data_IF_072889228674
#
_entry.id   IF_072889228674
#
_cell.length_a   1.000
_cell.length_b   1.000
_cell.length_c   1.000
_cell.angle_alpha   90.00
_cell.angle_beta   90.00
_cell.angle_gamma   90.00
#
_symmetry.space_group_name_H-M   'P 1'
#
loop_
_entity.id
_entity.type
_entity.pdbx_description
1 polymer ?
#
# COMPACT_ATOMS: atom_id res chain seq x y z
N UNK A 1 -3.72 -25.48 16.92
CA UNK A 1 -3.83 -24.00 16.23
C UNK A 1 -4.27 -24.11 14.55
N UNK A 2 -4.83 -24.72 14.32
CA UNK A 2 -4.93 -25.37 12.99
C UNK A 2 -5.29 -24.46 11.31
N UNK A 3 -4.92 -25.03 10.43
CA UNK A 3 -4.14 -24.37 9.29
C UNK A 3 -5.74 -23.89 9.13
N UNK A 4 -7.08 -24.27 9.14
CA UNK A 4 -8.14 -23.83 8.94
C UNK A 4 -8.55 -22.26 10.35
N UNK A 5 -7.64 -21.75 10.68
CA UNK A 5 -7.94 -20.61 11.39
C UNK A 5 -7.36 -19.60 10.35
N UNK A 6 -5.74 -20.26 10.34
CA UNK A 6 -5.25 -19.11 8.90
C UNK A 6 -5.41 -18.69 7.93
N UNK A 7 -6.65 -20.22 7.09
CA UNK A 7 -7.46 -20.08 5.91
C UNK A 7 -8.92 -19.29 5.97
N UNK A 8 -9.49 -19.49 7.03
CA UNK A 8 -10.60 -18.76 7.38
C UNK A 8 -10.38 -17.11 7.72
N UNK A 9 -9.18 -16.78 7.79
CA UNK A 9 -8.86 -15.24 8.12
C UNK A 9 -8.23 -14.70 7.01
N UNK A 10 -7.96 -15.52 5.99
CA UNK A 10 -7.55 -15.00 4.67
C UNK A 10 -8.76 -15.37 3.76
N UNK A 11 -10.03 -16.18 3.76
CA UNK A 11 -11.23 -15.98 3.36
C UNK A 11 -12.52 -14.97 3.71
N UNK A 12 -12.00 -14.02 5.43
CA UNK A 12 -13.08 -13.44 5.73
C UNK A 12 -12.40 -11.95 5.29
N UNK A 13 -11.35 -11.78 4.91
CA UNK A 13 -10.56 -10.39 4.36
C UNK A 13 -10.60 -10.26 2.91
N UNK A 14 -11.15 -11.21 2.25
CA UNK A 14 -11.23 -11.13 0.86
C UNK A 14 -10.10 -11.19 0.03
N UNK A 15 -9.60 -11.90 -0.85
CA UNK A 15 -8.42 -11.55 -1.75
C UNK A 15 -8.16 -10.02 -2.01
N UNK A 16 -9.13 -9.31 -2.12
CA UNK A 16 -8.85 -7.80 -2.37
C UNK A 16 -8.96 -6.52 -1.48
N UNK A 17 -7.82 -6.55 -0.75
CA UNK A 17 -7.19 -5.13 -0.77
C UNK A 17 -6.60 -4.54 -2.29
N UNK A 18 -6.75 -4.77 -3.10
CA UNK A 18 -6.38 -4.36 -3.55
C UNK A 18 -5.61 -3.08 -4.22
N UNK A 19 -6.60 -2.01 -3.43
CA UNK A 19 -6.89 -0.79 -2.87
C UNK A 19 -6.11 -0.54 -1.37
N UNK A 20 -5.11 0.05 -1.11
CA UNK A 20 -4.49 0.24 0.09
C UNK A 20 -4.39 1.83 0.12
N UNK A 21 -5.61 2.54 0.64
CA UNK A 21 -5.50 4.08 1.08
C UNK A 21 -5.02 4.35 2.65
N UNK A 22 -3.95 5.22 2.50
CA UNK A 22 -2.62 5.27 3.52
C UNK A 22 -2.70 6.69 3.88
N UNK A 23 -2.70 7.35 4.59
CA UNK A 23 -3.48 8.74 5.04
C UNK A 23 -1.75 9.44 4.77
N UNK A 24 -1.70 10.79 4.31
CA UNK A 24 -0.34 11.58 4.13
C UNK A 24 0.27 11.13 5.59
N UNK A 25 -0.37 12.02 6.83
CA UNK A 25 -0.06 11.67 8.26
C UNK A 25 0.56 10.59 8.15
N UNK A 26 0.18 9.75 8.58
CA UNK A 26 0.83 8.48 8.73
C UNK A 26 1.76 7.99 8.35
N UNK A 27 2.36 8.18 6.58
CA UNK A 27 3.31 8.11 5.69
C UNK A 27 4.65 8.82 6.47
N UNK A 28 4.15 10.59 6.54
CA UNK A 28 4.87 10.85 7.39
C UNK A 28 5.31 10.68 8.28
N UNK A 29 4.59 10.28 9.08
CA UNK A 29 5.09 9.86 10.63
C UNK A 29 6.36 8.43 11.01
N UNK A 30 5.95 7.24 9.79
CA UNK A 30 6.46 6.28 9.20
C UNK A 30 7.84 6.92 8.52
N UNK A 31 7.80 7.97 7.84
CA UNK A 31 9.12 7.96 7.39
C UNK A 31 9.97 8.92 8.15
N UNK A 32 9.56 9.88 9.23
CA UNK A 32 10.68 10.44 10.42
C UNK A 32 11.02 9.78 11.04
N UNK A 33 10.71 8.15 11.35
CA UNK A 33 11.42 6.98 12.00
C UNK A 33 12.42 6.64 11.29
N UNK A 34 12.51 6.81 10.50
CA UNK A 34 14.03 6.13 9.23
C UNK A 34 14.59 8.17 9.09
N UNK A 35 14.28 8.80 9.69
CA UNK A 35 14.95 10.30 9.27
C UNK A 35 14.92 10.92 8.31
N UNK A 36 13.64 10.64 7.52
CA UNK A 36 13.16 10.62 6.05
C UNK A 36 12.02 12.53 6.41
N UNK A 37 12.47 13.77 6.30
CA UNK A 37 11.48 14.88 6.33
C UNK A 37 10.81 15.00 5.55
N UNK A 38 11.01 14.58 4.20
CA UNK A 38 10.89 15.57 2.83
C UNK A 38 9.94 14.17 2.07
N UNK A 39 9.00 14.19 2.14
CA UNK A 39 8.09 13.24 1.02
C UNK A 39 7.76 13.56 -0.05
N UNK A 40 7.75 14.93 -0.35
CA UNK A 40 7.05 15.46 -1.84
C UNK A 40 8.02 15.41 -2.67
N UNK A 41 9.16 14.78 -2.71
CA UNK A 41 10.40 14.56 -3.91
C UNK A 41 9.96 12.82 -3.97
N UNK A 42 9.26 11.93 -3.11
CA UNK A 42 9.42 10.98 -3.45
C UNK A 42 7.93 10.80 -4.06
N UNK A 43 7.03 11.74 -3.96
CA UNK A 43 5.57 11.39 -4.82
C UNK A 43 5.93 11.61 -6.50
N UNK A 44 6.65 12.13 -6.18
CA UNK A 44 6.86 12.63 -8.30
C UNK A 44 8.35 11.74 -8.84
N UNK A 45 8.56 10.59 -7.59
CA UNK A 45 10.15 9.53 -7.75
C UNK A 45 9.13 8.44 -8.90
N UNK A 46 9.98 7.95 -9.62
CA UNK A 46 9.55 6.68 -10.15
C UNK A 46 9.50 5.28 -9.45
N UNK A 47 9.52 5.48 -8.24
CA UNK A 47 9.38 4.52 -7.18
C UNK A 47 8.24 4.19 -7.31
N UNK A 48 7.14 5.41 -6.61
CA UNK A 48 6.23 4.83 -6.67
C UNK A 48 5.15 5.09 -7.25
N UNK A 49 5.58 5.37 -8.55
CA UNK A 49 4.56 5.47 -10.09
C UNK A 49 4.92 3.76 -10.12
N UNK A 50 6.35 2.90 -10.13
CA UNK A 50 6.66 2.21 -10.98
C UNK A 50 6.20 0.81 -9.77
N UNK A 51 5.45 0.91 -8.01
CA UNK A 51 4.88 0.41 -7.57
C UNK A 51 3.80 0.75 -7.28
N UNK A 52 3.06 1.49 -8.34
CA UNK A 52 1.69 1.79 -8.75
C UNK A 52 0.77 2.83 -7.47
N UNK A 53 1.59 3.88 -6.87
CA UNK A 53 0.96 4.49 -5.81
C UNK A 53 1.02 5.43 -6.48
N UNK A 54 -0.13 6.25 -6.01
CA UNK A 54 -0.90 7.92 -6.14
C UNK A 54 -1.36 8.31 -5.11
N UNK A 55 -0.40 9.48 -4.85
CA UNK A 55 -0.85 10.73 -4.15
C UNK A 55 -1.95 11.48 -4.95
N UNK A 56 -2.90 11.79 -3.69
CA UNK A 56 -4.50 12.90 -3.67
C UNK A 56 -4.04 13.60 -2.76
N UNK A 57 -3.73 15.13 -3.49
CA UNK A 57 -3.08 16.38 -3.02
C UNK A 57 -4.94 17.08 -2.42
N UNK A 58 -5.73 16.79 -2.86
CA UNK A 58 -7.02 16.89 -2.14
C UNK A 58 -7.52 16.54 -0.68
N UNK A 59 -7.07 14.77 -0.86
CA UNK A 59 -7.49 14.36 0.55
C UNK A 59 -6.24 13.58 1.35
N UNK A 60 -5.25 14.48 0.98
CA UNK A 60 -4.10 14.03 1.61
C UNK A 60 -3.70 12.36 1.66
N UNK A 61 -4.09 11.74 1.08
CA UNK A 61 -4.12 10.58 1.01
C UNK A 61 -3.02 9.98 -0.23
N UNK A 62 -2.43 8.78 -0.24
CA UNK A 62 -1.59 7.75 -0.77
C UNK A 62 -2.50 6.27 -0.80
N UNK A 63 -2.79 6.18 -2.28
CA UNK A 63 -3.76 5.04 -2.84
C UNK A 63 -2.78 4.32 -3.27
N UNK A 64 -2.18 2.89 -2.98
CA UNK A 64 -1.78 1.94 -4.01
C UNK A 64 -2.73 1.17 -4.61
N UNK A 65 -2.72 0.84 -5.56
CA UNK A 65 -3.23 -0.38 -6.35
C UNK A 65 -2.44 -1.15 -6.65
N UNK A 66 -2.30 -2.37 -5.54
CA UNK A 66 -1.44 -3.56 -5.60
C UNK A 66 -2.40 -4.21 -7.27
N UNK A 67 -1.49 -4.44 -8.28
CA UNK A 67 -1.79 -4.88 -9.09
C UNK A 67 -1.12 -6.63 -8.44
N UNK A 68 -2.23 -7.34 -9.10
CA UNK A 68 -2.26 -9.41 -8.61
C UNK A 68 -1.19 -9.63 -9.34
N UNK A 69 -0.46 -9.61 -9.03
CA UNK A 69 1.13 -10.15 -9.18
C UNK A 69 1.04 -11.92 -8.70
N UNK A 70 0.34 -11.91 -9.95
CA UNK A 70 0.69 -13.93 -10.21
C UNK A 70 -0.49 -14.61 -9.70
N UNK A 71 -1.67 -14.75 -10.55
CA UNK A 71 -2.23 -15.77 -11.02
C UNK A 71 -2.10 -15.90 -12.02
N UNK A 72 -0.44 -16.32 -12.56
CA UNK A 72 0.07 -17.21 -13.77
C UNK A 72 0.86 -18.33 -13.09
N UNK A 73 0.21 -19.66 -13.05
CA UNK A 73 0.26 -20.18 -14.00
C UNK A 73 -0.57 -21.70 -13.18
N UNK A 74 -1.42 -22.50 -13.51
CA UNK A 74 -1.50 -23.27 -15.23
C UNK A 74 -3.15 -23.57 -15.40
#
# INVERSE_FOLDING_TARGET
MTLDQLTYIRCLRGPDATTIELNEKDFIDRARLIDIHDVKPFYESKIFKANNYTYDLRRKLIIQTIPEAGVVEK
#
